data_IF_328576562709
#
_entry.id   IF_328576562709
#
_cell.length_a   1.000
_cell.length_b   1.000
_cell.length_c   1.000
_cell.angle_alpha   90.00
_cell.angle_beta   90.00
_cell.angle_gamma   90.00
#
_symmetry.space_group_name_H-M   'P 1'
#
loop_
_entity.id
_entity.type
_entity.pdbx_description
1 polymer ?
#
# COMPACT_ATOMS: atom_id res chain seq x y z
N UNK A 1 15.46 19.18 17.54
CA UNK A 1 15.93 19.00 18.23
C UNK A 1 16.83 19.65 18.91
N UNK A 2 17.39 20.81 18.31
CA UNK A 2 18.11 22.27 19.00
C UNK A 2 17.38 23.47 20.13
N UNK A 3 16.23 23.36 19.52
CA UNK A 3 15.28 24.45 20.02
C UNK A 3 14.55 23.97 21.17
N UNK A 4 15.59 24.41 22.58
CA UNK A 4 14.83 23.98 23.87
C UNK A 4 14.22 24.62 24.32
N UNK A 5 13.70 25.77 23.93
CA UNK A 5 12.76 26.64 24.72
C UNK A 5 11.25 25.98 23.81
N UNK A 6 11.19 25.90 22.98
CA UNK A 6 9.59 24.90 22.24
C UNK A 6 9.70 23.54 22.95
N UNK A 7 10.75 22.91 23.17
CA UNK A 7 10.80 21.13 23.61
C UNK A 7 10.39 21.06 25.29
N UNK A 8 10.64 22.66 25.83
CA UNK A 8 10.13 23.07 27.16
C UNK A 8 8.53 23.32 27.56
N UNK A 9 8.63 23.95 26.25
CA UNK A 9 6.67 24.21 26.74
C UNK A 9 5.91 22.93 26.37
N UNK A 10 6.28 22.20 24.68
CA UNK A 10 6.02 20.66 24.91
C UNK A 10 5.74 20.41 26.04
N UNK A 11 7.11 19.95 26.63
CA UNK A 11 7.22 19.10 28.15
C UNK A 11 5.87 19.60 28.96
N UNK A 12 5.96 20.74 29.46
CA UNK A 12 4.88 21.46 30.37
C UNK A 12 3.68 21.26 30.20
N UNK A 13 3.25 21.11 28.65
CA UNK A 13 1.66 20.81 28.32
C UNK A 13 1.63 19.17 28.64
N UNK A 14 2.32 18.48 29.35
CA UNK A 14 1.87 17.33 29.46
C UNK A 14 0.61 16.51 28.54
N UNK A 15 1.12 16.02 27.77
CA UNK A 15 0.19 15.38 26.41
C UNK A 15 -0.34 14.12 27.13
N UNK A 16 -1.02 13.26 27.29
CA UNK A 16 -1.70 11.77 26.87
C UNK A 16 -1.14 10.87 26.24
N UNK A 17 -1.19 11.37 25.19
CA UNK A 17 -0.99 10.44 23.86
C UNK A 17 -0.12 11.54 22.49
N UNK A 18 0.61 11.07 22.48
CA UNK A 18 1.41 11.22 20.81
C UNK A 18 0.94 10.50 19.52
N UNK A 19 0.56 11.15 18.39
CA UNK A 19 0.51 10.73 17.00
C UNK A 19 1.39 11.23 16.02
N UNK A 20 1.77 10.49 15.53
CA UNK A 20 3.23 10.92 14.48
C UNK A 20 2.95 9.50 13.27
N UNK A 21 3.56 10.42 12.08
CA UNK A 21 3.67 10.01 10.55
C UNK A 21 4.76 8.73 10.71
N UNK A 22 4.68 7.60 10.31
CA UNK A 22 6.18 6.79 9.88
C UNK A 22 6.62 7.89 8.80
N UNK A 23 6.30 8.25 7.81
CA UNK A 23 6.70 9.08 6.33
C UNK A 23 7.57 10.08 7.02
N UNK A 24 7.41 10.46 7.80
CA UNK A 24 7.96 11.98 8.64
C UNK A 24 8.01 11.70 10.32
N UNK A 25 9.50 10.51 10.29
CA UNK A 25 9.44 10.09 11.74
C UNK A 25 10.03 11.09 12.91
N UNK A 26 10.45 12.06 12.60
CA UNK A 26 10.65 13.38 13.38
C UNK A 26 10.01 13.19 14.57
N UNK A 27 8.76 13.33 14.84
CA UNK A 27 7.50 12.99 16.13
C UNK A 27 7.95 12.02 17.10
N UNK A 28 8.68 10.63 16.58
CA UNK A 28 9.21 9.66 17.88
C UNK A 28 10.63 10.39 18.60
N UNK A 29 11.50 11.50 18.14
CA UNK A 29 11.88 12.08 18.67
C UNK A 29 11.70 12.93 19.38
N UNK A 30 10.74 13.90 18.72
CA UNK A 30 10.25 14.75 19.62
C UNK A 30 9.68 14.24 21.11
N UNK A 31 8.95 13.20 21.32
CA UNK A 31 8.17 12.74 22.38
C UNK A 31 8.82 12.03 22.96
N UNK A 32 10.10 11.60 22.57
CA UNK A 32 11.72 10.21 23.55
C UNK A 32 11.97 12.11 24.35
N UNK A 33 12.26 13.01 23.47
CA UNK A 33 13.07 14.00 24.33
C UNK A 33 12.22 15.00 25.45
N UNK A 34 10.59 14.79 25.11
CA UNK A 34 9.73 15.48 25.92
C UNK A 34 9.19 14.47 26.88
N UNK A 35 9.45 13.01 27.13
CA UNK A 35 9.08 12.12 27.71
C UNK A 35 7.71 11.27 27.57
N UNK A 36 7.38 11.68 26.62
CA UNK A 36 6.06 11.37 26.22
C UNK A 36 6.31 9.76 25.52
N UNK A 37 5.73 8.51 26.70
CA UNK A 37 5.62 7.24 26.48
C UNK A 37 4.70 6.39 25.49
N UNK A 38 3.72 7.12 25.48
CA UNK A 38 2.31 6.85 24.85
C UNK A 38 2.04 7.03 23.49
N UNK A 39 2.17 6.34 22.39
CA UNK A 39 1.63 7.37 21.10
C UNK A 39 1.39 6.03 20.30
N UNK A 40 0.98 6.46 19.19
CA UNK A 40 0.19 5.67 17.94
C UNK A 40 1.33 6.08 16.38
N UNK A 41 1.44 5.42 16.06
CA UNK A 41 1.83 5.40 14.70
C UNK A 41 1.08 5.53 13.58
N UNK A 42 1.06 6.11 13.00
CA UNK A 42 -0.01 6.45 11.35
C UNK A 42 0.94 6.34 10.28
N UNK A 43 0.55 5.77 9.57
CA UNK A 43 0.95 6.21 8.02
C UNK A 43 -0.11 6.02 7.18
N UNK A 44 -0.05 7.18 6.39
CA UNK A 44 -0.88 8.04 5.13
C UNK A 44 -1.06 6.97 3.87
N UNK A 45 -0.99 5.29 3.78
CA UNK A 45 -1.44 4.85 2.73
C UNK A 45 -1.40 3.24 3.65
N UNK A 46 -1.98 2.35 2.70
CA UNK A 46 -1.73 0.55 2.99
C UNK A 46 -0.20 0.37 3.79
N UNK A 47 -1.06 -0.05 4.80
CA UNK A 47 0.19 -1.21 5.95
C UNK A 47 1.49 -1.74 5.16
N UNK A 48 2.55 -1.15 5.72
CA UNK A 48 3.94 -1.02 4.34
C UNK A 48 5.08 -2.12 5.11
N UNK A 49 5.27 -2.62 3.84
CA UNK A 49 6.28 -4.17 4.57
C UNK A 49 6.94 -4.04 5.50
N UNK A 50 8.13 -3.11 5.53
CA UNK A 50 9.42 -2.69 6.25
C UNK A 50 8.48 -2.68 7.60
N UNK A 51 7.02 -1.46 7.85
CA UNK A 51 6.82 -1.21 9.16
C UNK A 51 5.89 -2.24 9.66
N UNK A 52 5.38 -3.19 8.55
CA UNK A 52 4.88 -4.26 9.23
C UNK A 52 5.64 -5.14 10.49
N UNK A 53 6.45 -5.31 9.61
CA UNK A 53 7.89 -6.51 9.68
C UNK A 53 8.39 -5.76 11.65
N UNK A 54 8.66 -4.62 11.96
CA UNK A 54 8.54 -4.45 13.02
C UNK A 54 7.64 -4.94 13.87
N UNK A 55 6.49 -4.71 13.78
CA UNK A 55 5.19 -5.02 14.46
C UNK A 55 5.06 -6.81 14.28
N UNK A 56 6.33 -7.30 13.77
CA UNK A 56 5.54 -8.86 13.79
C UNK A 56 4.75 -9.46 12.66
N UNK A 57 4.59 -8.64 11.47
CA UNK A 57 3.97 -9.12 10.53
C UNK A 57 4.71 -9.26 9.64
N UNK A 58 4.53 -10.34 8.99
CA UNK A 58 6.02 -10.72 7.91
C UNK A 58 5.03 -11.20 6.79
N UNK A 59 4.86 -9.99 5.91
CA UNK A 59 4.42 -10.62 4.58
C UNK A 59 4.79 -11.03 3.27
N UNK A 60 4.16 -11.71 2.55
CA UNK A 60 5.03 -12.92 2.03
C UNK A 60 4.92 -12.35 0.48
N UNK A 61 5.84 -12.40 -0.09
CA UNK A 61 6.01 -11.24 -1.50
C UNK A 61 5.36 -12.17 -2.43
N UNK A 62 5.06 -13.37 -2.44
CA UNK A 62 4.42 -14.64 -3.50
C UNK A 62 2.80 -13.95 -3.60
N UNK A 63 1.81 -13.30 -2.92
CA UNK A 63 0.78 -12.79 -2.58
C UNK A 63 0.30 -11.32 -2.53
N UNK A 64 1.10 -10.80 -1.65
CA UNK A 64 1.36 -9.63 -1.11
C UNK A 64 2.44 -8.37 -2.29
N UNK A 65 1.59 -8.00 -3.05
CA UNK A 65 2.74 -6.76 -3.95
C UNK A 65 3.47 -5.81 -2.97
N UNK A 66 4.49 -5.37 -3.11
CA UNK A 66 5.20 -4.38 -2.65
C UNK A 66 4.55 -3.39 -2.80
N UNK A 67 5.35 -2.01 -2.01
CA UNK A 67 4.68 -0.57 -2.34
C UNK A 67 4.89 -0.14 -3.59
N UNK A 68 6.35 -0.12 -4.26
CA UNK A 68 6.30 0.06 -5.79
C UNK A 68 6.10 -0.65 -6.45
N UNK A 69 5.37 -1.82 -6.09
CA UNK A 69 4.74 -2.93 -6.96
C UNK A 69 3.55 -2.82 -7.91
N UNK A 70 3.29 -2.76 -9.33
CA UNK A 70 1.91 -2.41 -9.78
C UNK A 70 1.47 -3.53 -10.46
N UNK A 71 1.20 -4.22 -9.60
CA UNK A 71 0.48 -6.05 -9.51
C UNK A 71 -0.58 -5.97 -8.68
N UNK A 72 -1.70 -6.69 -9.30
CA UNK A 72 -2.36 -7.67 -7.90
C UNK A 72 -1.74 -8.73 -7.28
N UNK A 73 -2.67 -9.18 -6.31
CA UNK A 73 -2.13 -10.47 -5.68
C UNK A 73 -2.72 -11.73 -6.15
N UNK A 74 -2.79 -11.90 -7.34
CA UNK A 74 -2.62 -12.86 -8.50
C UNK A 74 -1.54 -12.57 -9.48
N UNK A 75 -0.47 -12.80 -8.64
CA UNK A 75 0.51 -12.76 -9.56
C UNK A 75 1.29 -14.47 -10.42
N UNK A 76 1.55 -14.37 -11.48
CA UNK A 76 2.42 -15.45 -12.43
C UNK A 76 3.73 -15.36 -11.77
N UNK A 77 4.16 -16.62 -12.44
CA UNK A 77 5.86 -16.56 -11.51
C UNK A 77 7.02 -15.58 -12.13
N UNK A 78 6.84 -14.66 -12.92
CA UNK A 78 7.39 -14.31 -13.40
C UNK A 78 7.94 -12.63 -12.46
N UNK A 79 5.99 -12.50 -12.35
CA UNK A 79 5.52 -11.15 -11.32
C UNK A 79 5.75 -11.54 -9.92
N UNK A 80 5.97 -12.69 -9.47
CA UNK A 80 6.54 -13.07 -8.03
C UNK A 80 7.78 -13.02 -8.30
N UNK A 81 8.60 -13.23 -8.99
CA UNK A 81 10.31 -12.82 -9.12
C UNK A 81 10.62 -11.25 -9.43
N UNK A 82 9.59 -11.20 -10.19
CA UNK A 82 10.11 -8.93 -9.81
C UNK A 82 9.86 -8.62 -8.28
N UNK A 83 8.72 -9.37 -7.95
CA UNK A 83 7.49 -8.84 -6.67
C UNK A 83 8.94 -9.03 -5.51
N UNK A 84 9.08 -10.35 -5.83
CA UNK A 84 10.48 -10.36 -4.57
C UNK A 84 11.48 -9.55 -4.43
N UNK A 85 12.08 -9.36 -5.96
CA UNK A 85 13.47 -8.19 -6.37
C UNK A 85 12.76 -6.62 -5.52
N UNK A 86 11.38 -6.48 -5.66
CA UNK A 86 10.45 -5.06 -5.05
C UNK A 86 10.89 -5.31 -3.91
N UNK A 87 10.64 -6.21 -3.49
CA UNK A 87 10.25 -6.26 -1.63
C UNK A 87 12.28 -6.35 -0.93
N UNK A 88 12.95 -6.98 -1.96
CA UNK A 88 14.78 -7.11 -1.50
C UNK A 88 14.77 -5.52 -1.38
N UNK A 89 14.34 -4.54 -2.47
CA UNK A 89 15.02 -3.17 -2.55
C UNK A 89 14.75 -2.55 -1.55
N UNK A 90 13.29 -2.38 -1.29
CA UNK A 90 12.67 -1.78 -0.15
C UNK A 90 12.99 -1.95 0.91
N UNK A 91 13.31 -3.27 1.36
CA UNK A 91 13.76 -3.62 2.68
C UNK A 91 15.27 -2.90 3.17
N UNK A 92 16.12 -2.63 1.80
CA UNK A 92 17.30 -2.59 1.62
C UNK A 92 17.13 -0.76 1.69
N UNK A 93 16.34 -0.33 0.81
CA UNK A 93 16.25 1.70 0.96
C UNK A 93 15.56 2.36 1.89
N UNK A 94 14.58 1.27 2.72
CA UNK A 94 13.64 2.42 3.28
C UNK A 94 13.75 2.66 4.57
N UNK A 95 14.64 1.90 5.00
CA UNK A 95 15.02 2.12 6.50
C UNK A 95 15.89 3.41 6.67
N UNK A 96 16.98 3.26 5.14
CA UNK A 96 17.49 4.61 5.08
C UNK A 96 16.89 5.78 4.59
N UNK A 97 15.99 5.74 4.05
CA UNK A 97 15.10 6.66 3.34
C UNK A 97 14.21 7.52 4.10
N UNK A 98 13.81 6.77 5.40
CA UNK A 98 12.68 7.44 6.00
C UNK A 98 12.94 7.35 7.62
N UNK A 99 14.07 6.44 8.24
CA UNK A 99 14.09 6.47 9.93
C UNK A 99 15.57 6.80 9.93
N UNK A 100 16.53 6.27 8.89
CA UNK A 100 17.97 6.15 9.40
C UNK A 100 18.16 7.20 9.60
N UNK A 101 18.29 8.97 8.67
CA UNK A 101 18.83 9.89 9.04
C UNK A 101 17.96 10.71 10.42
N UNK A 102 16.61 10.48 10.69
CA UNK A 102 16.04 11.01 11.92
C UNK A 102 16.77 10.25 12.74
N UNK A 103 16.97 9.38 13.01
CA UNK A 103 17.99 8.36 14.32
C UNK A 103 18.74 9.31 14.21
N UNK A 104 19.86 9.32 13.58
CA UNK A 104 21.49 9.62 13.89
C UNK A 104 20.79 11.00 14.33
N UNK A 105 20.15 11.67 13.77
CA UNK A 105 19.99 13.70 14.17
C UNK A 105 19.50 13.32 15.89
N UNK A 106 18.74 12.62 16.05
CA UNK A 106 17.63 12.02 17.54
C UNK A 106 19.04 11.87 18.66
N UNK A 107 19.87 10.43 17.96
CA UNK A 107 21.34 10.02 18.65
C UNK A 107 22.36 11.15 19.06
N UNK A 108 21.94 11.92 18.61
CA UNK A 108 23.03 13.07 18.65
C UNK A 108 22.88 13.70 20.69
N UNK A 109 21.64 13.37 21.08
CA UNK A 109 20.77 14.44 21.72
C UNK A 109 20.36 12.83 23.03
N UNK A 110 19.91 11.96 22.27
CA UNK A 110 19.33 10.69 22.93
C UNK A 110 20.79 9.48 22.37
N UNK A 111 21.40 9.31 23.11
CA UNK A 111 22.62 8.21 22.71
C UNK A 111 21.89 6.69 22.47
N UNK A 112 21.08 6.60 23.39
CA UNK A 112 20.33 5.02 23.55
C UNK A 112 18.98 4.79 22.34
N UNK A 113 18.47 6.24 21.58
CA UNK A 113 17.39 6.00 20.96
C UNK A 113 17.39 5.17 19.85
N UNK A 114 16.12 4.05 19.96
CA UNK A 114 16.08 3.34 18.73
C UNK A 114 15.09 3.24 17.88
N UNK A 115 15.20 3.82 16.61
CA UNK A 115 13.83 3.98 15.92
C UNK A 115 12.78 2.55 15.78
N UNK A 116 13.38 1.75 15.17
CA UNK A 116 12.87 0.46 15.01
C UNK A 116 12.04 0.04 16.35
N UNK A 117 12.60 0.13 17.37
CA UNK A 117 12.12 -0.51 18.59
C UNK A 117 10.84 0.78 18.92
N UNK A 118 11.02 2.51 18.47
CA UNK A 118 10.28 2.55 19.16
C UNK A 118 8.95 2.62 18.31
N UNK A 119 9.18 2.25 17.04
CA UNK A 119 8.12 2.09 16.12
C UNK A 119 7.26 0.71 16.42
N UNK A 120 7.82 -0.41 17.10
CA UNK A 120 7.07 -1.48 17.54
C UNK A 120 6.69 -0.99 18.70
N UNK A 121 7.28 -0.45 19.67
CA UNK A 121 5.98 0.08 20.70
C UNK A 121 5.26 0.90 20.93
N UNK A 122 4.77 1.15 19.59
CA UNK A 122 3.15 1.44 19.18
C UNK A 122 1.85 1.11 19.87
N UNK A 123 1.06 1.84 20.70
CA UNK A 123 0.40 1.41 20.95
C UNK A 123 -0.61 0.45 19.98
N UNK A 124 -1.16 1.49 18.82
CA UNK A 124 -1.42 1.05 17.87
C UNK A 124 -0.77 1.26 16.47
N UNK A 125 -0.99 1.11 15.21
CA UNK A 125 -0.57 1.63 14.23
C UNK A 125 -1.77 1.65 13.32
N UNK A 126 -1.74 3.52 12.83
CA UNK A 126 -2.78 3.41 11.93
C UNK A 126 -2.40 3.48 10.66
N UNK A 127 -3.29 2.77 9.75
CA UNK A 127 -3.41 2.67 7.92
C UNK A 127 -4.67 3.44 7.58
N UNK A 128 -4.24 4.13 6.39
CA UNK A 128 -4.93 4.67 6.17
C UNK A 128 -5.53 3.93 4.60
N UNK A 129 -5.68 2.93 4.98
CA UNK A 129 -7.00 1.91 3.87
C UNK A 129 -7.88 1.36 4.28
N UNK A 130 -9.01 0.90 3.78
CA UNK A 130 -9.70 0.04 3.81
C UNK A 130 -9.62 -1.34 3.91
N UNK A 131 -10.61 -2.22 4.36
CA UNK A 131 -10.20 -4.00 4.62
C UNK A 131 -11.04 -4.48 3.31
N UNK A 132 -12.11 -3.72 2.73
CA UNK A 132 -12.59 -4.02 1.42
C UNK A 132 -12.11 -3.88 0.52
N UNK A 133 -10.98 -2.89 0.06
CA UNK A 133 -10.47 -2.21 -0.70
C UNK A 133 -8.69 -2.88 -0.65
N UNK A 134 -7.83 -3.07 0.15
CA UNK A 134 -7.06 -2.80 0.28
C UNK A 134 -6.89 -4.89 -0.02
N UNK A 135 -5.50 -5.25 0.05
CA UNK A 135 -4.99 -6.93 -0.29
C UNK A 135 -5.66 -7.46 0.83
N UNK A 136 -6.60 -8.65 1.36
CA UNK A 136 -6.44 -9.60 2.50
C UNK A 136 -4.83 -10.31 3.16
N UNK A 137 -4.44 -10.07 4.06
CA UNK A 137 -3.17 -10.44 4.65
C UNK A 137 -3.05 -10.38 6.18
N UNK A 138 -2.02 -10.87 6.42
CA UNK A 138 -2.24 -10.85 8.10
C UNK A 138 -2.09 -9.87 8.27
N UNK A 139 -2.59 -9.61 9.77
CA UNK A 139 -2.40 -8.31 10.15
C UNK A 139 -2.51 -8.73 11.90
N UNK A 140 -2.12 -7.99 12.99
CA UNK A 140 -2.35 -8.12 14.41
C UNK A 140 -3.23 -7.21 14.76
N UNK A 141 -3.86 -7.51 15.99
CA UNK A 141 -4.49 -6.24 16.29
C UNK A 141 -3.90 -5.15 16.66
N UNK A 142 -2.53 -4.54 16.37
CA UNK A 142 -2.45 -3.43 16.76
C UNK A 142 -2.53 -2.32 15.04
N UNK A 143 -2.92 -3.25 14.12
CA UNK A 143 -2.99 -2.41 13.04
C UNK A 143 -4.82 -2.22 12.77
N UNK A 144 -5.23 -0.53 12.82
CA UNK A 144 -6.27 -0.09 13.25
C UNK A 144 -6.02 0.58 11.30
N UNK A 145 -6.97 0.24 10.69
CA UNK A 145 -8.28 0.59 9.27
C UNK A 145 -8.49 1.94 9.78
N UNK A 146 -8.15 3.06 9.63
CA UNK A 146 -8.61 4.35 9.72
C UNK A 146 -9.24 5.30 8.63
N UNK A 147 -8.71 4.48 7.21
CA UNK A 147 -9.48 5.48 5.89
C UNK A 147 -10.84 5.64 6.10
N UNK A 148 -11.58 7.25 5.36
CA UNK A 148 -12.12 7.61 4.76
C UNK A 148 -12.54 8.88 6.33
N UNK A 149 -11.48 9.12 7.03
CA UNK A 149 -11.25 10.59 7.75
C UNK A 149 -11.90 11.63 6.84
N UNK A 150 -11.10 11.96 5.44
CA UNK A 150 -11.72 12.79 4.70
C UNK A 150 -13.57 12.69 3.98
N UNK A 151 -14.06 11.73 4.30
CA UNK A 151 -15.82 12.04 4.47
C UNK A 151 -16.19 13.05 4.99
N UNK A 152 -15.81 14.06 4.58
CA UNK A 152 -16.66 15.36 4.61
C UNK A 152 -18.08 14.84 3.47
N UNK A 153 -19.15 15.28 4.61
CA UNK A 153 -20.47 15.48 3.69
C UNK A 153 -20.49 16.34 2.40
N UNK A 154 -20.50 16.21 1.17
CA UNK A 154 -20.46 17.01 0.47
C UNK A 154 -21.40 17.89 0.44
N UNK A 155 -21.03 18.89 -0.12
CA UNK A 155 -21.86 20.66 -0.39
C UNK A 155 -22.08 20.47 -1.93
N UNK A 156 -23.15 21.60 -1.92
CA UNK A 156 -24.20 21.87 -3.13
C UNK A 156 -22.92 22.48 -3.66
N UNK A 157 -22.65 22.02 -4.83
CA UNK A 157 -21.46 22.65 -5.70
C UNK A 157 -21.53 24.43 -6.40
N UNK A 158 -20.98 25.11 -6.20
CA UNK A 158 -20.88 26.66 -6.45
C UNK A 158 -21.33 26.39 -8.27
N UNK A 159 -22.42 27.78 -8.21
CA UNK A 159 -22.87 27.89 -9.73
C UNK A 159 -21.89 27.18 -10.72
N UNK A 160 -21.03 27.70 -11.16
CA UNK A 160 -19.63 27.47 -12.14
C UNK A 160 -20.04 26.26 -12.52
N UNK A 161 -19.59 25.16 -11.48
CA UNK A 161 -19.34 24.00 -11.67
C UNK A 161 -20.79 23.61 -11.82
N UNK A 162 -21.78 23.70 -11.41
CA UNK A 162 -22.98 23.51 -11.38
C UNK A 162 -23.46 23.07 -13.31
N UNK A 163 -23.12 24.77 -13.64
CA UNK A 163 -22.97 24.67 -14.75
C UNK A 163 -22.92 24.25 -15.55
N UNK A 164 -21.57 23.36 -15.56
CA UNK A 164 -20.67 22.28 -16.09
C UNK A 164 -21.26 20.81 -16.13
N UNK A 165 -22.02 21.00 -15.25
CA UNK A 165 -22.51 19.48 -14.91
C UNK A 165 -23.80 19.37 -15.90
N UNK A 166 -24.54 20.88 -16.17
CA UNK A 166 -25.60 21.38 -16.18
C UNK A 166 -25.69 21.09 -17.77
N UNK A 167 -24.66 21.81 -18.49
CA UNK A 167 -24.65 22.07 -20.01
C UNK A 167 -23.76 20.33 -20.65
N UNK A 168 -23.75 19.45 -19.38
CA UNK A 168 -23.20 17.75 -20.07
C UNK A 168 -24.24 16.88 -20.61
N UNK A 169 -24.13 17.00 -21.44
CA UNK A 169 -25.28 15.82 -22.56
C UNK A 169 -25.04 14.60 -22.12
N UNK A 170 -23.87 13.73 -21.56
CA UNK A 170 -23.86 12.62 -20.91
C UNK A 170 -23.21 12.58 -19.55
N UNK A 171 -22.36 13.62 -18.89
CA UNK A 171 -22.12 13.50 -17.79
C UNK A 171 -20.80 13.87 -17.99
N UNK A 172 -20.17 13.74 -16.68
CA UNK A 172 -18.97 14.74 -16.49
C UNK A 172 -17.43 13.59 -16.23
N UNK A 173 -16.26 13.80 -16.88
CA UNK A 173 -15.62 13.39 -16.00
C UNK A 173 -14.25 13.89 -15.56
N UNK A 174 -13.76 13.93 -14.28
CA UNK A 174 -12.97 14.73 -13.44
C UNK A 174 -11.62 14.17 -13.62
N UNK A 175 -10.81 14.86 -13.71
CA UNK A 175 -9.27 14.89 -13.78
C UNK A 175 -8.22 15.46 -12.75
N UNK A 176 -8.04 14.91 -12.10
CA UNK A 176 -6.80 15.65 -11.20
C UNK A 176 -5.77 14.47 -10.89
N UNK A 177 -4.64 15.20 -10.97
CA UNK A 177 -3.18 13.97 -10.41
C UNK A 177 -3.04 14.68 -8.86
N UNK A 178 -3.81 15.31 -7.71
CA UNK A 178 -3.61 15.53 -6.77
C UNK A 178 -2.67 16.91 -6.24
N UNK A 179 -2.30 16.98 -5.11
CA UNK A 179 -1.56 18.06 -5.08
C UNK A 179 -0.24 18.37 -5.34
N UNK A 180 0.58 16.78 -5.23
CA UNK A 180 2.04 16.82 -5.04
C UNK A 180 2.57 16.87 -6.99
N UNK A 181 1.90 16.09 -7.48
CA UNK A 181 2.12 15.78 -9.19
C UNK A 181 1.21 16.82 -9.70
N UNK A 182 1.72 17.99 -10.26
CA UNK A 182 1.12 18.74 -10.59
C UNK A 182 0.63 18.83 -12.39
N UNK A 183 -0.54 18.60 -13.18
CA UNK A 183 -1.02 18.51 -14.41
C UNK A 183 0.17 19.31 -15.19
N UNK A 184 0.77 20.68 -14.60
CA UNK A 184 1.38 21.51 -15.43
C UNK A 184 2.47 21.09 -15.75
N UNK A 185 3.38 20.30 -14.84
CA UNK A 185 4.64 20.01 -15.29
C UNK A 185 4.31 18.94 -16.62
N UNK A 186 3.30 18.26 -16.62
CA UNK A 186 3.29 17.07 -17.80
C UNK A 186 3.65 17.84 -19.05
N UNK A 187 4.61 16.96 -19.57
CA UNK A 187 5.01 16.72 -21.06
C UNK A 187 3.83 17.45 -22.23
N UNK A 188 4.21 18.37 -22.60
CA UNK A 188 3.32 18.69 -24.05
C UNK A 188 2.98 18.04 -24.47
N UNK A 189 3.35 17.16 -25.04
CA UNK A 189 2.30 15.65 -25.40
C UNK A 189 1.97 15.20 -24.99
N UNK A 190 2.00 15.07 -23.82
CA UNK A 190 0.97 14.45 -23.00
C UNK A 190 -0.21 15.29 -22.57
N UNK A 191 0.07 16.84 -22.59
CA UNK A 191 -1.43 17.53 -22.52
C UNK A 191 -1.96 17.58 -23.55
N UNK A 192 -1.52 17.72 -24.83
CA UNK A 192 -1.96 17.31 -25.79
C UNK A 192 -2.77 15.96 -26.53
N UNK A 193 -2.15 14.96 -25.57
CA UNK A 193 -3.23 13.55 -26.24
C UNK A 193 -4.31 13.66 -25.27
N UNK A 194 -4.26 14.67 -24.36
CA UNK A 194 -5.73 14.25 -23.44
C UNK A 194 -6.71 15.54 -24.03
N UNK A 195 -5.98 16.58 -24.40
CA UNK A 195 -6.72 17.39 -25.06
C UNK A 195 -7.61 16.39 -26.37
N UNK A 196 -6.33 16.14 -27.30
CA UNK A 196 -7.00 15.52 -28.16
C UNK A 196 -7.99 14.43 -27.92
N UNK A 197 -7.71 13.55 -27.17
CA UNK A 197 -8.67 12.34 -26.66
C UNK A 197 -10.26 12.99 -26.14
N UNK A 198 -10.09 14.08 -25.61
CA UNK A 198 -10.96 14.68 -24.81
C UNK A 198 -12.33 15.39 -25.84
N UNK A 199 -11.57 15.45 -27.25
CA UNK A 199 -12.38 16.70 -27.78
C UNK A 199 -13.25 15.27 -28.80
N UNK A 200 -12.71 13.79 -28.32
CA UNK A 200 -13.26 12.80 -29.18
C UNK A 200 -15.10 12.52 -28.76
N UNK A 201 -14.87 13.35 -27.83
CA UNK A 201 -16.01 13.10 -26.11
C UNK A 201 -17.29 14.48 -26.70
N UNK A 202 -17.88 15.07 -27.79
CA UNK A 202 -18.28 16.54 -27.60
C UNK A 202 -19.05 16.36 -26.75
N UNK A 203 -20.25 15.42 -25.77
CA UNK A 203 -21.29 15.20 -25.13
C UNK A 203 -20.87 15.21 -23.50
N UNK A 204 -19.29 14.98 -23.38
CA UNK A 204 -18.59 14.91 -22.08
C UNK A 204 -18.20 15.50 -21.58
N UNK A 205 -18.51 16.68 -20.47
CA UNK A 205 -17.18 17.69 -20.28
C UNK A 205 -16.54 17.12 -19.37
N UNK A 206 -14.98 17.88 -19.26
CA UNK A 206 -13.83 17.78 -18.64
C UNK A 206 -13.75 18.24 -17.32
N UNK A 207 -13.84 17.89 -16.24
CA UNK A 207 -13.12 19.32 -15.65
C UNK A 207 -11.90 18.51 -14.85
N UNK A 208 -10.71 19.55 -15.21
CA UNK A 208 -9.18 19.57 -15.35
C UNK A 208 -8.48 20.33 -14.19
N UNK A 209 -8.36 19.53 -13.14
CA UNK A 209 -7.32 19.77 -12.01
C UNK A 209 -5.82 20.95 -12.91
N UNK A 210 -5.73 21.94 -12.81
CA UNK A 210 -4.26 22.21 -13.70
C UNK A 210 -4.16 23.68 -12.89
N UNK A 211 -2.84 23.72 -12.99
CA UNK A 211 -2.20 24.46 -11.07
C UNK A 211 -2.05 25.96 -11.65
N UNK A 212 -2.05 25.95 -13.22
CA UNK A 212 -1.39 27.70 -13.74
C UNK A 212 -2.38 28.20 -14.99
N UNK A 213 -3.26 28.87 -14.73
CA UNK A 213 -4.33 29.45 -15.28
C UNK A 213 -3.51 30.01 -17.10
N UNK A 214 -2.51 31.10 -16.48
CA UNK A 214 -2.08 31.61 -17.41
C UNK A 214 -1.83 30.64 -18.71
N UNK A 215 -0.91 29.44 -18.85
CA UNK A 215 -1.09 28.79 -19.76
C UNK A 215 -2.52 28.57 -20.97
N UNK A 216 -3.36 28.74 -19.80
CA UNK A 216 -4.76 28.84 -20.86
C UNK A 216 -5.11 27.25 -21.83
N UNK A 217 -4.52 26.30 -21.30
CA UNK A 217 -5.17 25.21 -21.85
C UNK A 217 -5.77 24.31 -22.35
N UNK A 218 -6.97 25.19 -22.20
CA UNK A 218 -8.32 24.60 -22.48
C UNK A 218 -9.31 25.14 -23.36
N UNK A 219 -8.15 26.68 -24.26
CA UNK A 219 -8.85 27.96 -24.58
C UNK A 219 -9.90 27.45 -25.92
N UNK A 220 -9.17 26.22 -26.89
CA UNK A 220 -9.39 26.16 -27.90
C UNK A 220 -10.77 24.51 -27.88
N UNK A 221 -10.81 24.18 -26.59
CA UNK A 221 -11.80 23.38 -26.51
C UNK A 221 -12.79 23.46 -25.17
N UNK A 222 -14.18 23.10 -26.45
CA UNK A 222 -15.06 23.57 -25.69
C UNK A 222 -15.68 23.12 -24.05
N UNK A 223 -15.25 21.67 -24.30
CA UNK A 223 -15.85 20.85 -22.83
C UNK A 223 -14.84 20.45 -21.97
N UNK A 224 -13.80 21.20 -22.19
CA UNK A 224 -12.70 21.11 -21.16
C UNK A 224 -12.64 22.29 -20.01
N UNK A 225 -12.66 22.20 -18.90
CA UNK A 225 -12.71 23.06 -17.79
C UNK A 225 -11.84 23.08 -17.02
N UNK A 226 -10.90 24.29 -16.67
CA UNK A 226 -9.75 24.23 -15.36
C UNK A 226 -9.91 24.45 -14.22
N UNK A 227 -9.32 24.58 -13.35
CA UNK A 227 -9.43 25.22 -12.11
C UNK A 227 -8.49 24.48 -11.12
N UNK A 228 -7.37 25.66 -10.84
CA UNK A 228 -6.26 25.52 -9.54
C UNK A 228 -6.65 24.59 -8.49
N UNK A 229 -7.74 24.87 -7.69
CA UNK A 229 -8.07 24.36 -6.80
C UNK A 229 -9.98 23.86 -6.73
N UNK A 230 -10.19 22.53 -6.95
CA UNK A 230 -11.75 22.29 -7.31
C UNK A 230 -12.08 21.64 -6.18
N UNK A 231 -13.67 21.63 -5.89
CA UNK A 231 -14.54 21.13 -4.51
C UNK A 231 -14.47 19.43 -5.13
N UNK A 232 -12.94 19.15 -4.76
CA UNK A 232 -12.97 17.53 -5.26
C UNK A 232 -14.16 16.81 -5.07
N UNK A 233 -14.20 16.70 -3.35
CA UNK A 233 -15.48 16.13 -2.40
C UNK A 233 -16.27 15.68 -3.66
N UNK A 234 -17.04 17.16 -3.49
CA UNK A 234 -18.47 17.60 -3.90
C UNK A 234 -18.42 16.97 -5.23
N UNK A 235 -17.90 17.58 -6.41
CA UNK A 235 -17.07 17.30 -7.68
C UNK A 235 -17.80 15.18 -7.34
N UNK A 236 -17.05 14.94 -6.78
CA UNK A 236 -16.91 13.39 -6.77
C UNK A 236 -18.26 12.85 -6.40
N UNK A 237 -18.75 13.50 -5.69
CA UNK A 237 -20.51 13.04 -5.24
C UNK A 237 -21.42 13.79 -6.26
N UNK A 238 -21.43 13.92 -7.43
CA UNK A 238 -22.21 14.32 -8.29
C UNK A 238 -22.98 13.24 -8.90
N UNK A 239 -23.99 13.08 -9.20
CA UNK A 239 -24.60 12.24 -9.65
C UNK A 239 -24.49 11.51 -10.80
N UNK A 240 -23.92 13.03 -11.86
CA UNK A 240 -23.60 12.94 -13.43
C UNK A 240 -22.12 12.45 -13.44
N UNK A 241 -21.40 12.29 -12.52
CA UNK A 241 -19.96 12.30 -12.84
C UNK A 241 -19.95 10.64 -12.91
N UNK A 242 -19.53 10.54 -14.23
CA UNK A 242 -19.07 9.34 -14.44
C UNK A 242 -17.66 8.17 -14.36
N UNK A 243 -16.85 9.42 -14.07
CA UNK A 243 -15.53 8.48 -13.97
C UNK A 243 -14.52 9.50 -13.65
N UNK A 244 -13.58 9.13 -12.50
CA UNK A 244 -12.44 9.99 -11.90
C UNK A 244 -11.26 9.25 -12.63
N UNK A 245 -10.07 10.59 -13.78
CA UNK A 245 -8.60 10.40 -13.80
C UNK A 245 -7.96 10.55 -12.99
N UNK A 246 -7.55 9.65 -12.21
CA UNK A 246 -6.09 10.02 -11.17
C UNK A 246 -4.96 9.25 -11.29
N UNK A 247 -3.80 9.49 -10.61
CA UNK A 247 -2.61 8.95 -10.36
C UNK A 247 -2.91 8.23 -9.18
N UNK A 248 -3.55 7.64 -8.84
CA UNK A 248 -3.73 6.50 -7.67
C UNK A 248 -3.59 6.91 -6.33
N UNK A 249 -3.15 8.08 -5.77
CA UNK A 249 -3.02 8.72 -4.73
C UNK A 249 -3.72 7.68 -3.71
N UNK A 250 -3.90 7.39 -2.13
CA UNK A 250 -4.70 6.49 -1.72
C UNK A 250 -5.65 7.85 -1.06
N UNK A 251 -5.50 8.78 -1.35
CA UNK A 251 -6.67 9.72 -0.26
C UNK A 251 -8.30 9.45 -1.93
N UNK A 252 -7.34 10.12 -2.94
CA UNK A 252 -7.79 10.25 -4.39
C UNK A 252 -8.93 8.63 -4.78
N UNK A 253 -7.86 7.13 -4.09
CA UNK A 253 -8.68 5.86 -4.07
C UNK A 253 -9.49 5.65 -3.25
N UNK A 254 -9.12 5.97 -1.93
CA UNK A 254 -10.46 5.84 -0.89
C UNK A 254 -11.62 6.70 -1.44
N UNK A 255 -11.64 8.07 -1.86
CA UNK A 255 -12.91 8.57 -2.03
C UNK A 255 -13.44 8.21 -3.18
N UNK A 256 -12.53 8.16 -4.43
CA UNK A 256 -13.56 7.38 -5.56
C UNK A 256 -14.12 6.49 -4.91
N UNK A 257 -13.66 4.94 -4.49
CA UNK A 257 -14.03 4.02 -3.93
C UNK A 257 -15.25 4.06 -2.86
N UNK A 258 -15.21 5.46 -1.70
CA UNK A 258 -16.33 5.48 -0.66
C UNK A 258 -17.72 6.07 -1.87
N UNK A 259 -17.59 6.96 -2.84
CA UNK A 259 -18.47 7.58 -3.40
C UNK A 259 -18.93 6.53 -5.22
N UNK A 260 -18.28 4.97 -5.17
CA UNK A 260 -18.70 4.65 -6.24
C UNK A 260 -18.58 5.22 -7.35
N UNK A 261 -17.05 5.78 -7.29
CA UNK A 261 -16.80 6.38 -8.82
C UNK A 261 -15.43 5.37 -9.53
N UNK A 262 -15.75 5.04 -11.03
CA UNK A 262 -14.61 4.69 -11.32
C UNK A 262 -13.86 5.13 -11.95
N UNK A 263 -12.39 4.47 -11.66
CA UNK A 263 -10.93 5.51 -11.99
C UNK A 263 -10.27 4.80 -12.63
N UNK A 264 -10.47 5.87 -13.64
CA UNK A 264 -8.80 5.79 -14.77
C UNK A 264 -7.19 6.16 -14.07
N UNK A 265 -6.81 5.24 -13.54
CA UNK A 265 -5.26 5.41 -12.69
C UNK A 265 -4.29 5.62 -13.63
N UNK A 266 -3.66 6.93 -13.62
CA UNK A 266 -2.23 7.10 -14.31
C UNK A 266 -1.20 7.25 -13.04
N UNK A 267 -0.31 5.68 -12.79
CA UNK A 267 0.71 5.88 -11.84
C UNK A 267 1.63 6.81 -11.96
N UNK A 268 2.07 8.00 -11.29
CA UNK A 268 3.60 8.76 -11.87
C UNK A 268 4.47 8.30 -10.75
N UNK A 269 4.38 7.92 -9.29
CA UNK A 269 5.65 7.49 -8.69
C UNK A 269 4.97 6.66 -7.26
N UNK A 270 6.00 6.51 -6.03
CA UNK A 270 5.80 5.87 -5.22
C UNK A 270 4.83 4.96 -5.02
N UNK A 271 3.82 5.12 -4.08
CA UNK A 271 2.87 3.65 -3.84
C UNK A 271 1.37 3.52 -5.08
N UNK A 272 1.32 4.88 -5.71
CA UNK A 272 0.47 5.23 -6.41
C UNK A 272 0.63 3.90 -7.39
N UNK A 273 1.18 3.19 -7.93
CA UNK A 273 1.13 2.04 -8.83
C UNK A 273 0.73 0.37 -8.38
N UNK A 274 0.96 0.53 -6.29
CA UNK A 274 -0.07 -0.08 -5.99
C UNK A 274 -1.07 -0.30 -6.09
N UNK A 275 -1.44 0.75 -5.35
CA UNK A 275 -2.75 1.91 -5.13
C UNK A 275 -3.66 1.65 -6.18
N UNK A 276 -3.72 1.51 -7.28
CA UNK A 276 -4.37 1.40 -8.89
C UNK A 276 -4.57 0.00 -9.19
N UNK A 277 -3.57 -0.78 -8.81
CA UNK A 277 -4.06 -2.19 -8.75
C UNK A 277 -4.71 -2.32 -7.71
N UNK A 278 -5.25 -1.91 -6.66
CA UNK A 278 -6.17 -2.54 -5.52
C UNK A 278 -7.75 -2.11 -5.99
N UNK A 279 -7.96 -1.48 -7.39
CA UNK A 279 -9.20 -0.84 -8.03
C UNK A 279 -9.27 -1.85 -9.36
N UNK A 280 -8.22 -1.81 -9.81
CA UNK A 280 -8.09 -2.54 -10.85
C UNK A 280 -8.26 -4.52 -10.77
N UNK A 281 -7.87 -5.01 -9.43
CA UNK A 281 -8.64 -5.85 -9.53
C UNK A 281 -10.20 -6.35 -8.60
N UNK A 282 -10.47 -5.20 -8.29
CA UNK A 282 -11.95 -5.22 -7.84
C UNK A 282 -12.46 -4.81 -9.29
N UNK A 283 -12.33 -4.44 -10.56
CA UNK A 283 -13.01 -4.27 -11.38
C UNK A 283 -13.52 -3.15 -11.26
N UNK A 284 -13.20 -2.02 -10.64
CA UNK A 284 -13.37 -0.66 -10.58
C UNK A 284 -12.49 0.23 -11.23
N UNK A 285 -11.31 0.19 -11.65
CA UNK A 285 -10.20 0.71 -12.14
C UNK A 285 -9.90 0.09 -13.59
N UNK A 286 -9.39 1.01 -14.51
CA UNK A 286 -8.06 1.09 -15.51
C UNK A 286 -6.95 1.87 -14.83
N UNK A 287 -5.65 0.90 -15.39
CA UNK A 287 -4.45 1.56 -15.27
C UNK A 287 -3.81 1.51 -16.62
N UNK A 288 -3.69 3.03 -16.53
CA UNK A 288 -2.42 3.58 -17.97
C UNK A 288 -1.36 3.88 -17.70
N UNK A 289 -0.03 2.45 -17.89
CA UNK A 289 1.11 3.19 -17.58
C UNK A 289 1.74 5.18 -18.15
N UNK A 290 2.13 5.46 -17.32
CA UNK A 290 2.63 6.92 -17.76
C UNK A 290 3.44 7.29 -18.92
N UNK A 291 3.92 6.19 -19.16
CA UNK A 291 4.88 5.79 -20.83
C UNK A 291 4.24 5.67 -21.85
N UNK A 292 2.81 5.38 -21.69
CA UNK A 292 1.81 4.63 -22.99
C UNK A 292 0.95 5.85 -23.06
N UNK A 293 0.81 6.68 -22.21
CA UNK A 293 -0.12 8.23 -22.60
C UNK A 293 -0.11 8.51 -23.67
N UNK A 294 -1.08 8.06 -24.63
CA UNK A 294 -0.98 9.01 -26.09
C UNK A 294 -2.87 9.13 -26.20
N UNK A 295 -2.93 9.86 -26.98
CA UNK A 295 -4.74 9.91 -27.56
C UNK A 295 -5.33 8.67 -27.50
N UNK A 296 -4.72 7.28 -28.08
CA UNK A 296 -5.83 6.53 -28.79
C UNK A 296 -5.66 5.76 -27.17
N UNK A 297 -4.88 5.41 -26.03
CA UNK A 297 -4.82 4.19 -24.74
C UNK A 297 -6.15 5.33 -23.86
N UNK A 298 -5.77 6.86 -24.41
CA UNK A 298 -7.10 7.71 -23.38
C UNK A 298 -8.60 7.53 -23.60
N UNK A 299 -8.68 7.31 -24.92
CA UNK A 299 -9.87 7.04 -25.81
C UNK A 299 -10.52 5.65 -25.39
N UNK A 300 -9.46 4.87 -25.21
CA UNK A 300 -9.64 3.37 -25.20
C UNK A 300 -9.85 3.39 -23.62
N UNK A 301 -9.22 4.23 -22.59
CA UNK A 301 -9.87 3.87 -21.33
C UNK A 301 -11.13 4.50 -20.79
N UNK A 302 -11.36 5.45 -21.76
CA UNK A 302 -12.72 6.61 -21.43
C UNK A 302 -13.93 5.81 -22.31
N UNK A 303 -13.78 5.43 -23.13
CA UNK A 303 -14.84 4.45 -24.10
C UNK A 303 -14.54 3.28 -23.21
N UNK A 304 -14.15 2.29 -22.32
CA UNK A 304 -14.32 1.30 -21.91
C UNK A 304 -15.09 1.67 -20.44
N UNK A 305 -14.30 2.21 -20.09
CA UNK A 305 -15.07 2.96 -18.30
C UNK A 305 -16.31 3.11 -18.25
N UNK A 306 -16.79 4.20 -19.48
CA UNK A 306 -18.47 4.69 -19.34
C UNK A 306 -19.34 3.34 -20.29
N UNK A 307 -18.84 2.90 -20.70
CA UNK A 307 -19.72 1.88 -21.68
C UNK A 307 -19.48 0.47 -20.96
N UNK A 308 -18.52 -0.21 -20.36
CA UNK A 308 -18.41 -1.21 -19.62
C UNK A 308 -19.26 -0.82 -18.42
N UNK A 309 -20.92 -1.66 -17.60
CA UNK A 309 -21.54 -1.49 -16.82
C UNK A 309 -20.66 -2.04 -15.58
N UNK A 310 -20.02 -2.75 -15.71
CA UNK A 310 -19.16 -3.62 -14.31
C UNK A 310 -18.11 -2.62 -13.66
N UNK A 311 -17.87 -1.71 -14.33
CA UNK A 311 -16.92 -0.59 -13.37
C UNK A 311 -17.89 0.07 -12.68
N UNK A 312 -18.79 0.53 -12.73
CA UNK A 312 -20.05 1.56 -12.30
C UNK A 312 -20.41 0.53 -11.61
N UNK A 313 -20.62 -0.88 -11.51
CA UNK A 313 -21.55 -1.48 -10.87
C UNK A 313 -20.89 -2.03 -9.23
N UNK A 314 -19.43 -2.72 -10.12
CA UNK A 314 -18.79 -2.74 -8.97
C UNK A 314 -18.97 -1.62 -8.12
N UNK A 315 -18.03 -0.07 -8.58
CA UNK A 315 -17.56 0.64 -7.63
C UNK A 315 -18.70 1.16 -6.85
N UNK A 316 -20.21 1.14 -7.28
CA UNK A 316 -21.22 1.62 -6.14
C UNK A 316 -21.30 -0.26 -5.63
N UNK A 317 -21.37 -0.94 -5.28
CA UNK A 317 -20.47 -2.63 -4.74
C UNK A 317 -20.00 -2.29 -3.76
N UNK A 318 -18.76 -2.00 -4.14
CA UNK A 318 -17.59 -1.51 -3.09
C UNK A 318 -17.67 -0.21 -2.27
N UNK A 319 -18.44 1.12 -2.70
CA UNK A 319 -18.61 1.93 -2.04
C UNK A 319 -19.92 1.30 -0.63
N UNK A 320 -20.85 0.74 -1.34
CA UNK A 320 -21.60 0.05 -0.23
C UNK A 320 -20.85 -0.32 1.06
N UNK A 321 -20.14 -1.51 0.77
CA UNK A 321 -19.41 -2.27 1.47
C UNK A 321 -18.31 -1.20 2.30
N UNK A 322 -18.02 -0.25 2.23
CA UNK A 322 -17.09 0.40 2.65
C UNK A 322 -18.01 0.90 3.49
N UNK A 323 -19.22 1.89 2.94
CA UNK A 323 -20.53 2.56 3.55
C UNK A 323 -20.48 2.17 4.76
N UNK A 324 -21.01 0.67 4.70
CA UNK A 324 -21.83 0.09 5.58
C UNK A 324 -21.08 -0.91 6.84
N UNK A 325 -19.97 -0.40 6.82
CA UNK A 325 -18.78 -0.78 8.00
C UNK A 325 -19.44 -0.68 9.47
N UNK A 326 -19.21 -1.49 10.27
CA UNK A 326 -20.43 -1.16 11.35
C UNK A 326 -19.01 0.14 12.31
N UNK A 327 -18.18 0.35 12.10
CA UNK A 327 -17.05 1.51 12.73
C UNK A 327 -16.44 1.65 11.86
N UNK A 328 -16.89 3.43 11.51
CA UNK A 328 -16.45 4.21 10.83
C UNK A 328 -14.90 4.46 11.60
N UNK A 329 -14.26 4.88 10.08
CA UNK A 329 -12.78 5.41 10.51
C UNK A 329 -12.31 6.54 11.85
N UNK A 330 -13.82 8.02 11.93
CA UNK A 330 -13.19 8.70 12.33
C UNK A 330 -13.80 7.99 14.13
N UNK A 331 -14.30 6.78 14.46
CA UNK A 331 -14.67 6.89 15.12
C UNK A 331 -13.35 5.84 16.00
N UNK A 332 -13.18 4.84 14.79
CA UNK A 332 -12.06 4.26 15.41
C UNK A 332 -10.98 4.73 16.09
N UNK A 333 -10.33 5.95 14.76
CA UNK A 333 -9.50 6.92 15.07
C UNK A 333 -9.63 7.32 16.82
N UNK A 334 -10.41 8.13 17.01
CA UNK A 334 -10.83 8.54 18.56
C UNK A 334 -10.83 7.46 19.45
N UNK A 335 -11.62 6.26 19.73
CA UNK A 335 -11.54 4.81 20.46
C UNK A 335 -10.49 4.52 20.87
N UNK A 336 -9.11 4.25 19.77
CA UNK A 336 -8.08 3.67 19.95
C UNK A 336 -7.24 4.80 20.49
N UNK A 337 -7.32 6.07 19.76
CA UNK A 337 -6.51 7.29 20.38
C UNK A 337 -6.89 7.13 22.00
N UNK A 338 -8.01 6.89 22.48
CA UNK A 338 -8.69 7.09 23.80
C UNK A 338 -8.12 5.93 24.95
N UNK A 339 -8.62 4.67 24.41
CA UNK A 339 -7.70 3.68 24.45
C UNK A 339 -6.15 3.67 24.89
N UNK A 340 -5.58 4.28 23.54
CA UNK A 340 -3.40 4.06 24.33
C UNK A 340 -3.75 5.22 24.54
N UNK A 341 -4.12 6.57 24.99
CA UNK A 341 -3.77 7.53 25.96
C UNK A 341 -4.22 6.85 27.60
N UNK A 342 -4.88 6.19 27.57
CA UNK A 342 -4.89 5.42 28.95
C UNK A 342 -4.14 4.32 29.13
N UNK A 343 -4.28 3.49 28.33
CA UNK A 343 -3.31 1.76 28.46
C UNK A 343 -1.75 2.48 28.03
N UNK A 344 -1.54 2.90 26.71
CA UNK A 344 -0.39 2.79 26.23
C UNK A 344 -0.03 1.51 25.40
N UNK A 345 1.17 1.25 25.08
CA UNK A 345 1.60 -0.46 24.49
C UNK A 345 1.19 -1.05 25.88
N UNK A 346 0.50 -1.64 25.47
CA UNK A 346 0.30 -3.10 26.93
C UNK A 346 1.38 -4.30 26.99
N UNK A 347 1.89 -4.62 25.60
CA UNK A 347 2.79 -5.30 25.14
C UNK A 347 2.00 -7.00 24.76
N UNK A 348 0.50 -6.96 25.13
CA UNK A 348 -0.31 -8.10 24.79
C UNK A 348 -0.41 -8.30 23.50
N UNK A 349 -0.49 -7.17 22.33
CA UNK A 349 -1.07 -7.35 21.35
C UNK A 349 0.91 -7.45 20.20
N UNK A 350 1.81 -7.77 20.83
CA UNK A 350 2.77 -7.49 20.44
C UNK A 350 3.48 -9.24 19.87
N UNK A 351 3.30 -9.25 18.75
CA UNK A 351 3.49 -10.95 17.81
C UNK A 351 5.12 -10.87 18.55
N UNK A 352 5.42 -12.26 18.86
CA UNK A 352 6.89 -13.01 18.97
C UNK A 352 7.18 -13.03 17.37
N UNK A 353 6.70 -13.10 16.60
CA UNK A 353 7.31 -13.16 15.12
C UNK A 353 8.61 -11.67 15.34
N UNK A 354 7.98 -10.94 15.69
CA UNK A 354 8.64 -9.67 15.90
C UNK A 354 10.24 -9.73 15.94
N UNK A 355 10.37 -10.73 17.04
CA UNK A 355 11.89 -10.59 18.29
C UNK A 355 12.21 -11.63 17.21
N UNK A 356 11.93 -12.70 16.44
CA UNK A 356 12.13 -14.40 15.78
C UNK A 356 13.30 -13.41 14.83
N UNK A 357 14.33 -14.53 14.65
CA UNK A 357 15.30 -14.37 13.46
C UNK A 357 14.55 -14.98 12.22
N UNK A 358 15.32 -14.72 10.62
CA UNK A 358 14.27 -14.87 9.65
C UNK A 358 14.54 -16.79 9.69
N UNK A 359 15.20 -17.56 10.50
CA UNK A 359 15.22 -19.14 10.45
C UNK A 359 14.74 -19.24 11.36
N UNK A 360 14.57 -19.09 12.33
CA UNK A 360 13.39 -19.39 13.09
C UNK A 360 12.17 -19.42 12.57
N UNK A 361 12.05 -18.15 12.42
CA UNK A 361 10.30 -17.60 11.78
C UNK A 361 9.63 -18.61 10.38
N UNK A 362 10.83 -19.08 9.97
CA UNK A 362 10.38 -19.66 8.89
C UNK A 362 10.32 -21.36 9.24
N UNK A 363 11.04 -21.39 10.56
CA UNK A 363 11.25 -23.10 10.93
C UNK A 363 12.48 -23.67 9.90
N UNK A 364 13.53 -22.78 9.29
CA UNK A 364 14.39 -23.54 8.13
C UNK A 364 15.09 -24.19 9.53
N UNK A 365 15.75 -23.95 10.89
CA UNK A 365 16.07 -24.93 11.71
C UNK A 365 15.36 -26.61 11.61
N UNK A 366 14.61 -26.06 12.08
CA UNK A 366 13.33 -27.69 12.17
C UNK A 366 13.65 -28.12 11.11
N UNK A 367 12.86 -28.02 9.79
CA UNK A 367 13.32 -28.13 8.46
C UNK A 367 14.70 -29.11 8.38
N UNK A 368 15.35 -27.81 8.95
CA UNK A 368 17.17 -28.73 8.62
C UNK A 368 17.11 -29.74 9.32
N UNK A 369 16.88 -30.12 10.35
CA UNK A 369 16.98 -30.95 11.44
C UNK A 369 16.49 -32.01 11.03
N UNK A 370 14.72 -32.14 10.32
CA UNK A 370 14.01 -33.24 9.83
C UNK A 370 14.71 -33.53 8.87
N UNK A 371 15.51 -33.11 7.81
CA UNK A 371 16.11 -33.49 6.11
C UNK A 371 16.75 -34.06 6.91
N UNK A 372 18.08 -33.61 8.06
CA UNK A 372 19.56 -34.23 8.43
C UNK A 372 18.43 -36.10 8.94
N UNK A 373 17.91 -35.70 9.74
CA UNK A 373 17.29 -37.00 10.45
C UNK A 373 17.40 -38.13 9.49
N UNK A 374 16.32 -37.56 8.54
CA UNK A 374 15.88 -38.43 7.17
C UNK A 374 17.45 -38.87 5.89
N UNK A 375 17.99 -38.13 6.13
CA UNK A 375 19.29 -38.15 5.23
C UNK A 375 20.29 -39.25 6.10
N UNK A 376 20.01 -39.19 7.27
CA UNK A 376 20.92 -40.11 8.13
C UNK A 376 20.32 -41.97 8.38
N UNK A 377 18.73 -41.42 8.73
CA UNK A 377 18.01 -42.94 7.91
C UNK A 377 18.36 -43.57 6.50
N UNK A 378 18.31 -43.07 5.47
CA UNK A 378 18.82 -43.17 4.46
C UNK A 378 20.05 -43.76 4.26
N UNK A 379 21.00 -42.96 4.99
CA UNK A 379 22.45 -43.64 4.87
C UNK A 379 23.04 -44.69 5.69
N UNK A 380 22.04 -45.09 6.97
CA UNK A 380 22.19 -46.17 7.65
C UNK A 380 21.26 -47.37 6.85
N UNK A 381 20.06 -47.19 6.42
CA UNK A 381 19.45 -48.08 5.45
C UNK A 381 20.47 -48.39 4.49
N UNK A 382 21.21 -47.94 3.30
CA UNK A 382 22.14 -48.15 2.28
C UNK A 382 23.04 -49.03 2.97
N UNK A 383 23.72 -48.23 4.35
CA UNK A 383 25.23 -49.08 4.27
C UNK A 383 24.50 -50.34 4.96
N UNK A 384 23.53 -50.71 5.38
CA UNK A 384 23.19 -52.07 5.98
C UNK A 384 23.06 -52.91 5.20
N UNK A 385 22.04 -52.18 3.37
CA UNK A 385 21.87 -53.14 2.78
C UNK A 385 23.17 -53.31 2.07
N UNK A 386 24.54 -52.37 1.82
CA UNK A 386 25.68 -53.03 1.18
C UNK A 386 26.41 -53.95 2.38
N UNK A 387 26.09 -54.14 3.43
CA UNK A 387 26.71 -54.77 4.23
C UNK A 387 26.04 -56.02 4.07
N UNK A 388 24.82 -56.28 3.85
CA UNK A 388 24.14 -57.31 3.74
C UNK A 388 24.40 -57.91 2.13
N UNK A 389 24.45 -57.31 1.21
CA UNK A 389 25.33 -57.58 -0.09
C UNK A 389 26.46 -57.80 -0.11
N UNK A 390 27.36 -57.36 0.32
CA UNK A 390 28.60 -58.11 1.07
C UNK A 390 28.74 -59.15 1.51
N UNK A 391 27.84 -59.41 2.41
CA UNK A 391 27.44 -60.79 3.33
C UNK A 391 27.22 -61.82 2.60
N UNK A 392 26.11 -61.63 1.68
CA UNK A 392 26.06 -62.27 0.61
C UNK A 392 26.56 -63.07 -0.53
N UNK A 393 27.36 -62.04 -0.96
CA UNK A 393 28.44 -62.41 -1.73
C UNK A 393 29.51 -62.80 -1.21
N UNK A 394 30.12 -63.17 -0.15
CA UNK A 394 31.29 -63.70 0.94
C UNK A 394 30.56 -65.14 0.44
N UNK A 395 29.37 -65.16 0.92
CA UNK A 395 28.84 -66.43 1.27
C UNK A 395 28.28 -67.49 -0.43
N UNK A 396 28.51 -66.93 -1.23
CA UNK A 396 28.12 -67.53 -2.52
C UNK A 396 29.67 -67.57 -3.37
N UNK A 397 30.39 -66.78 -2.92
CA UNK A 397 31.78 -67.36 -3.24
C UNK A 397 32.73 -68.69 -2.35
N UNK A 398 32.39 -68.59 -1.05
CA UNK A 398 32.83 -69.55 -0.22
C UNK A 398 32.37 -70.95 -0.85
N UNK A 399 30.97 -70.47 -0.81
CA UNK A 399 30.47 -71.87 -1.80
C UNK A 399 30.80 -72.50 -3.32
N UNK A 400 31.07 -71.40 -3.85
CA UNK A 400 32.02 -71.99 -5.21
C UNK A 400 33.20 -72.52 -5.03
N UNK A 401 34.29 -72.02 -4.29
CA UNK A 401 35.80 -72.70 -3.68
C UNK A 401 35.26 -74.18 -3.07
N UNK A 402 34.34 -74.40 -2.41
CA UNK A 402 34.04 -75.71 -1.46
C UNK A 402 34.01 -76.49 -2.72
N UNK A 403 33.00 -76.23 -3.46
CA UNK A 403 32.39 -77.25 -4.76
C UNK A 403 33.52 -77.43 -5.96
N UNK A 404 34.78 -76.73 -6.16
CA UNK A 404 35.92 -76.82 -6.78
C UNK A 404 37.22 -77.97 -5.87
N UNK A 405 37.45 -77.91 -4.39
CA UNK A 405 38.12 -78.92 -4.14
C UNK A 405 37.71 -80.18 -3.56
N UNK A 406 36.87 -80.65 -4.47
CA UNK A 406 35.80 -82.12 -4.36
C UNK A 406 36.39 -83.08 -5.21
N UNK A 407 37.08 -82.52 -6.67
CA UNK A 407 37.17 -83.09 -7.55
C UNK A 407 38.55 -83.49 -7.84
#
# INVERSE_FOLDING_TARGET
MNDIENLKKLQAENFDLGLTELFDPCGFGVFAKIGLKKYITAFGSSLFPPSASLLGIKLHPSYIPGVFSAKTDRMNFIDRVQNFFTYFIENLWIKQMLTAEVEKVVQKTLPNFDMDKTISNSAFYYVNSDEHIDYPQPITHKIIYIAGLGKVQAQPLEKEYTDIFDSAKKGVIFFSFGSVVQSHEMKPEQKQAFLDAFAEFPEINFIWKYEKDEHQIAKNHKNVFTGKWLPQNDILDHPKLLAFISHGGMNSVMEGSTKGVPLICIPIFADQGRNSMLLVRRGTAIKIDKTEISKASIVAAIKEIISNKKYKENANQLAKMVNSKPFPGLERVVKYAEFAAEFGDTGTLQSEGANQSFIVLYSLDAIGFLLAVIGFAIFVAVWIVKKLYKFLQRKLFVRKDVKHKKQ
#
